data_IF_341697752170
#
_entry.id   IF_341697752170
#
_cell.length_a   1.000
_cell.length_b   1.000
_cell.length_c   1.000
_cell.angle_alpha   90.00
_cell.angle_beta   90.00
_cell.angle_gamma   90.00
#
_symmetry.space_group_name_H-M   'P 1'
#
loop_
_entity.id
_entity.type
_entity.pdbx_description
1 polymer ?
#
# COMPACT_ATOMS: atom_id res chain seq x y z
N UNK A 1 2.83 14.67 11.00
CA UNK A 1 2.51 13.58 11.18
C UNK A 1 1.14 13.39 9.92
N UNK A 2 1.52 12.13 9.16
CA UNK A 2 0.18 11.59 8.01
C UNK A 2 -0.98 12.04 8.20
N UNK A 3 -1.66 12.17 7.58
CA UNK A 3 -2.91 11.89 7.32
C UNK A 3 -3.72 11.02 6.89
N UNK A 4 -4.33 10.14 6.94
CA UNK A 4 -4.90 8.91 6.88
C UNK A 4 -4.99 9.19 5.22
N UNK A 5 -5.60 10.03 4.17
CA UNK A 5 -5.23 10.32 2.58
C UNK A 5 -3.78 9.79 2.27
N UNK A 6 -2.74 10.67 3.22
CA UNK A 6 -1.28 10.79 3.14
C UNK A 6 -0.49 9.51 2.98
N UNK A 7 -1.48 8.69 4.28
CA UNK A 7 -1.15 7.11 4.24
C UNK A 7 -1.28 6.18 3.20
N UNK A 8 -2.68 6.47 2.91
CA UNK A 8 -2.91 5.60 1.77
C UNK A 8 -2.20 6.11 0.51
N UNK A 9 -1.50 6.84 0.12
CA UNK A 9 -1.10 7.89 -1.18
C UNK A 9 0.35 7.47 -1.05
N UNK A 10 1.18 6.98 0.22
CA UNK A 10 2.27 6.74 0.19
C UNK A 10 2.86 5.52 0.40
N UNK A 11 1.27 4.41 0.84
CA UNK A 11 1.19 3.11 0.67
C UNK A 11 1.00 2.38 -0.97
N UNK A 12 0.48 3.66 -1.19
CA UNK A 12 0.05 3.27 -2.84
C UNK A 12 1.12 2.88 -3.85
N UNK A 13 2.18 4.21 -3.39
CA UNK A 13 3.50 4.79 -4.16
C UNK A 13 4.48 3.90 -4.02
N UNK A 14 4.17 3.07 -2.73
CA UNK A 14 5.55 1.70 -1.96
C UNK A 14 4.82 0.95 -2.94
N UNK A 15 3.73 0.28 -3.22
CA UNK A 15 3.24 -1.37 -3.98
C UNK A 15 3.76 -0.89 -5.25
N UNK A 16 3.31 0.50 -5.65
CA UNK A 16 3.79 0.37 -7.63
C UNK A 16 5.24 1.08 -7.34
N UNK A 17 6.30 1.41 -6.83
CA UNK A 17 7.48 1.00 -6.73
C UNK A 17 8.18 -0.36 -6.67
N UNK A 18 7.21 -1.26 -5.98
CA UNK A 18 8.04 -2.83 -5.69
C UNK A 18 8.07 -3.39 -7.56
N UNK A 19 9.17 -3.83 -7.24
CA UNK A 19 9.61 -5.07 -8.32
C UNK A 19 10.41 -6.47 -7.88
N UNK A 20 9.45 -7.26 -9.12
CA UNK A 20 9.78 -8.57 -8.82
C UNK A 20 11.68 -8.64 -9.34
N UNK A 21 11.81 -9.73 -9.33
CA UNK A 21 13.08 -10.31 -9.54
C UNK A 21 13.99 -9.70 -10.71
N UNK A 22 12.89 -9.59 -11.37
CA UNK A 22 13.61 -9.34 -12.97
C UNK A 22 13.22 -7.64 -13.56
N UNK A 23 12.78 -6.76 -12.21
CA UNK A 23 12.17 -5.73 -12.41
C UNK A 23 11.10 -5.20 -12.99
N UNK A 24 10.38 -6.06 -13.38
CA UNK A 24 9.54 -5.76 -13.14
C UNK A 24 8.12 -4.98 -12.18
N UNK A 25 6.82 -4.46 -12.12
CA UNK A 25 6.41 -3.96 -11.34
C UNK A 25 5.33 -5.50 -10.81
N UNK A 26 5.85 -5.24 -9.51
CA UNK A 26 4.50 -6.59 -8.87
C UNK A 26 3.30 -6.64 -9.04
N UNK A 27 2.53 -5.34 -9.61
CA UNK A 27 0.83 -5.51 -9.44
C UNK A 27 1.04 -4.17 -10.52
N UNK A 28 0.13 -3.84 -11.13
CA UNK A 28 -0.46 -2.45 -11.48
C UNK A 28 -0.85 -1.39 -10.49
N UNK A 29 -1.40 -0.50 -11.21
CA UNK A 29 -1.76 1.17 -10.40
C UNK A 29 -3.07 0.67 -10.24
N UNK A 30 -4.67 -0.14 -11.24
CA UNK A 30 -5.44 -0.50 -10.96
C UNK A 30 -5.94 -1.22 -10.02
N UNK A 31 -5.03 -2.57 -9.66
CA UNK A 31 -5.33 -3.31 -8.97
C UNK A 31 -4.72 -3.18 -7.16
N UNK A 32 -3.51 -2.18 -7.36
CA UNK A 32 -3.26 -1.51 -6.41
C UNK A 32 -3.87 -0.72 -5.48
N UNK A 33 -4.45 0.21 -6.36
CA UNK A 33 -6.22 1.06 -6.12
C UNK A 33 -7.07 0.73 -5.45
N UNK A 34 -7.66 -0.48 -6.51
CA UNK A 34 -8.25 -1.16 -6.01
C UNK A 34 -8.60 -1.87 -4.77
N UNK A 35 -7.67 -2.84 -4.37
CA UNK A 35 -7.28 -2.83 -3.34
C UNK A 35 -7.33 -1.81 -1.94
N UNK A 36 -6.48 -0.64 -2.23
CA UNK A 36 -6.65 0.52 -1.48
C UNK A 36 -7.91 0.72 -1.29
N UNK A 37 -8.59 0.45 -2.27
CA UNK A 37 -10.46 1.12 -2.17
C UNK A 37 -11.03 0.22 -1.01
N UNK A 38 -10.68 -1.15 -1.14
CA UNK A 38 -11.27 -2.12 -0.06
C UNK A 38 -11.01 -1.62 1.44
N UNK A 39 -10.12 -1.01 2.02
CA UNK A 39 -9.59 -0.93 2.78
C UNK A 39 -10.33 0.45 3.90
N UNK A 40 -10.90 0.30 4.48
CA UNK A 40 -11.40 1.55 5.35
C UNK A 40 -10.52 2.74 5.99
N UNK A 41 -10.42 3.80 6.32
CA UNK A 41 -9.89 4.63 6.48
C UNK A 41 -9.79 4.21 8.20
N UNK A 42 -10.09 3.56 8.88
CA UNK A 42 -10.26 2.84 10.25
C UNK A 42 -8.96 2.04 10.39
N UNK A 43 -9.25 1.51 9.05
CA UNK A 43 -7.76 0.52 8.63
C UNK A 43 -6.67 1.01 8.72
N UNK A 44 -6.91 2.08 7.88
CA UNK A 44 -5.29 2.70 7.70
C UNK A 44 -5.31 3.58 8.86
N UNK A 45 -5.68 3.89 9.53
CA UNK A 45 -5.43 4.59 10.69
C UNK A 45 -5.05 3.85 11.55
N UNK A 46 -5.17 2.44 12.20
CA UNK A 46 -4.74 1.40 13.19
C UNK A 46 -3.65 1.33 12.33
N UNK A 47 -2.93 1.31 10.78
CA UNK A 47 -1.95 0.64 10.26
C UNK A 47 -1.06 1.56 10.71
N UNK A 48 -1.11 2.86 10.65
CA UNK A 48 -0.61 4.44 10.59
C UNK A 48 0.17 4.02 12.47
N UNK A 49 -0.43 3.32 13.37
CA UNK A 49 0.35 3.46 14.31
C UNK A 49 1.14 2.70 14.48
N UNK A 50 1.22 0.92 14.00
CA UNK A 50 2.16 0.33 14.71
C UNK A 50 3.10 0.21 13.17
N UNK A 51 3.06 0.72 11.75
CA UNK A 51 3.46 0.40 10.82
C UNK A 51 3.83 1.15 9.72
N UNK A 52 4.91 1.32 8.88
CA UNK A 52 5.17 2.40 7.94
C UNK A 52 4.39 1.94 6.63
N UNK A 53 4.40 2.80 5.65
CA UNK A 53 3.23 2.37 4.31
C UNK A 53 4.00 1.10 3.68
N UNK A 54 5.37 1.21 3.31
CA UNK A 54 6.20 -0.08 2.70
C UNK A 54 5.79 -0.66 3.59
N UNK A 55 5.72 -1.26 5.23
CA UNK A 55 5.73 -2.25 5.63
C UNK A 55 3.67 -3.07 5.04
N UNK A 56 2.94 -2.24 5.05
CA UNK A 56 1.75 -2.60 4.60
C UNK A 56 1.43 -3.04 3.44
N UNK A 57 2.83 -2.12 2.57
CA UNK A 57 2.58 -2.26 0.84
C UNK A 57 3.12 -3.86 0.58
N UNK A 58 4.38 -4.26 1.80
CA UNK A 58 4.41 -5.31 1.67
C UNK A 58 3.38 -6.53 2.03
N UNK A 59 2.54 -6.44 2.89
CA UNK A 59 1.27 -6.89 3.16
C UNK A 59 0.06 -7.00 2.27
N UNK A 60 -0.17 -6.08 1.25
CA UNK A 60 -0.32 -6.23 0.42
C UNK A 60 -0.04 -7.10 -0.70
N UNK A 61 1.14 -6.72 -1.03
CA UNK A 61 1.50 -7.82 -2.38
C UNK A 61 1.97 -9.21 -2.15
N UNK A 62 2.00 -9.17 -0.75
CA UNK A 62 1.97 -10.96 0.15
C UNK A 62 0.54 -11.43 -0.75
N UNK A 63 -0.63 -10.62 -0.48
CA UNK A 63 -2.06 -11.42 -0.75
C UNK A 63 -2.19 -11.45 -2.14
N UNK A 64 -1.93 -10.55 -2.94
CA UNK A 64 -1.71 -10.00 -4.25
C UNK A 64 -1.16 -11.36 -4.71
#
# INVERSE_FOLDING_TARGET
MMTVAEYRQAVLQAILQAKDKDGAPRTDEETAKTYLDSLSDADLEEGMLFNTPEEVAEMVLKIL
#
